data_IF_495291848634
#
_entry.id   IF_495291848634
#
_cell.length_a   1.000
_cell.length_b   1.000
_cell.length_c   1.000
_cell.angle_alpha   90.00
_cell.angle_beta   90.00
_cell.angle_gamma   90.00
#
_symmetry.space_group_name_H-M   'P 1'
#
loop_
_entity.id
_entity.type
_entity.pdbx_description
1 polymer ?
#
# COMPACT_ATOMS: atom_id res chain seq x y z
N UNK A 1 2.77 -4.19 18.62
CA UNK A 1 3.41 -5.04 17.39
C UNK A 1 3.09 -6.74 17.73
N UNK A 2 3.87 -6.76 18.43
CA UNK A 2 4.42 -8.55 18.91
C UNK A 2 3.15 -9.00 19.34
N UNK A 3 2.32 -8.62 20.14
CA UNK A 3 0.68 -8.77 20.34
C UNK A 3 -0.30 -9.16 19.35
N UNK A 4 -0.38 -8.30 18.59
CA UNK A 4 -1.21 -8.38 17.41
C UNK A 4 -0.98 -9.36 16.43
N UNK A 5 0.81 -9.70 16.13
CA UNK A 5 0.92 -10.96 15.03
C UNK A 5 0.39 -12.12 15.99
N UNK A 6 0.63 -12.24 17.05
CA UNK A 6 0.11 -13.87 18.02
C UNK A 6 -1.13 -13.61 17.87
N UNK A 7 -1.95 -12.40 17.94
CA UNK A 7 -3.27 -12.66 17.55
C UNK A 7 -3.84 -13.19 15.83
N UNK A 8 -2.74 -13.17 15.06
CA UNK A 8 -2.62 -13.58 14.01
C UNK A 8 -2.81 -12.30 13.18
N UNK A 9 -2.79 -11.29 13.04
CA UNK A 9 -2.61 -10.38 12.37
C UNK A 9 -1.51 -10.87 10.78
N UNK A 10 -1.99 -9.89 10.06
CA UNK A 10 -0.67 -9.96 8.80
C UNK A 10 -0.14 -8.51 8.68
N UNK A 11 1.48 -9.20 8.28
CA UNK A 11 2.42 -7.87 8.70
C UNK A 11 2.85 -7.91 6.91
N UNK A 12 2.72 -6.86 6.79
CA UNK A 12 3.53 -6.37 5.26
C UNK A 12 4.28 -5.49 6.05
N UNK A 13 5.83 -5.44 5.32
CA UNK A 13 7.11 -4.71 5.65
C UNK A 13 7.22 -3.88 3.88
N UNK A 14 7.50 -2.72 3.97
CA UNK A 14 7.82 -1.98 3.01
C UNK A 14 9.11 -0.93 3.75
N UNK A 15 10.39 -1.68 3.35
CA UNK A 15 11.81 -1.08 3.78
C UNK A 15 12.67 -1.47 2.50
N UNK A 16 13.32 -0.44 1.99
CA UNK A 16 14.36 -1.01 1.58
C UNK A 16 15.51 -1.66 1.58
N UNK A 17 15.32 -2.03 3.46
CA UNK A 17 16.49 -2.68 3.88
C UNK A 17 15.66 -3.69 4.64
N UNK A 18 16.12 -5.26 4.92
CA UNK A 18 15.79 -6.09 5.50
C UNK A 18 16.37 -5.61 6.77
N UNK A 19 15.52 -5.59 7.81
CA UNK A 19 15.74 -5.33 9.18
C UNK A 19 14.92 -6.46 10.03
N UNK A 20 15.25 -6.51 11.33
CA UNK A 20 14.44 -7.18 12.13
C UNK A 20 13.33 -7.86 12.20
N UNK A 21 12.38 -6.57 11.78
CA UNK A 21 11.07 -6.65 11.38
C UNK A 21 10.69 -7.42 10.58
N UNK A 22 11.26 -7.72 9.07
CA UNK A 22 11.16 -8.64 8.59
C UNK A 22 11.23 -9.97 8.96
N UNK A 23 12.09 -10.51 9.19
CA UNK A 23 12.35 -11.82 9.80
C UNK A 23 13.25 -11.81 11.25
N UNK A 24 12.47 -12.51 12.13
CA UNK A 24 13.24 -12.65 13.75
C UNK A 24 12.77 -13.74 14.23
N UNK A 25 13.43 -14.44 15.48
CA UNK A 25 12.67 -16.18 15.86
C UNK A 25 11.38 -15.84 16.13
N UNK A 26 10.39 -14.60 16.33
CA UNK A 26 9.09 -14.67 16.81
C UNK A 26 8.53 -13.99 16.03
N UNK A 27 8.71 -13.19 14.54
CA UNK A 27 7.97 -12.37 13.60
C UNK A 27 8.51 -12.96 12.62
N UNK A 28 7.93 -13.01 11.65
CA UNK A 28 8.29 -13.37 9.68
C UNK A 28 6.85 -12.23 9.45
N UNK A 29 7.71 -11.23 8.14
CA UNK A 29 6.60 -10.67 7.54
C UNK A 29 5.87 -11.59 6.50
N UNK A 30 4.71 -11.35 6.30
CA UNK A 30 3.97 -12.27 5.46
C UNK A 30 4.36 -11.56 3.56
N UNK A 31 4.92 -10.34 3.62
CA UNK A 31 5.27 -9.59 2.96
C UNK A 31 5.99 -8.95 3.44
N UNK A 32 7.50 -9.04 2.28
CA UNK A 32 8.04 -7.71 2.37
C UNK A 32 8.51 -6.76 1.24
N UNK A 33 8.46 -5.56 1.12
CA UNK A 33 8.45 -5.14 -0.30
C UNK A 33 9.88 -4.27 -0.41
N UNK A 34 10.90 -4.54 -0.54
CA UNK A 34 11.92 -3.94 -0.78
C UNK A 34 12.13 -2.52 -1.68
N UNK A 35 11.60 -1.63 -1.52
CA UNK A 35 11.29 -0.80 -2.48
C UNK A 35 12.81 0.37 -2.68
N UNK A 36 12.74 1.43 -3.66
CA UNK A 36 13.98 1.70 -3.99
C UNK A 36 13.62 3.12 -3.15
N UNK A 37 14.76 3.31 -2.34
CA UNK A 37 14.15 4.88 -1.65
C UNK A 37 13.91 6.29 -2.35
N UNK A 38 12.95 6.52 -1.58
CA UNK A 38 12.04 7.65 -2.00
C UNK A 38 10.73 7.62 -2.91
N UNK A 39 10.72 5.96 -2.80
CA UNK A 39 9.40 5.53 -4.04
C UNK A 39 8.37 5.43 -3.49
N UNK A 40 7.86 5.83 -1.81
CA UNK A 40 7.24 5.53 -0.93
C UNK A 40 5.38 5.80 -1.87
N UNK A 41 5.53 6.83 -2.40
CA UNK A 41 4.49 7.68 -2.84
C UNK A 41 3.86 7.15 -4.04
N UNK A 42 5.02 6.64 -5.06
CA UNK A 42 4.49 5.66 -6.20
C UNK A 42 3.67 4.08 -6.01
N UNK A 43 3.85 3.75 -4.57
CA UNK A 43 3.84 1.92 -3.67
C UNK A 43 2.55 2.57 -3.35
N UNK A 44 1.90 3.97 -2.93
CA UNK A 44 0.82 4.35 -1.89
C UNK A 44 -0.28 4.30 -3.20
N UNK A 45 0.56 5.09 -4.34
CA UNK A 45 -0.67 4.85 -5.52
C UNK A 45 -1.09 3.85 -6.19
N UNK A 46 0.12 3.17 -6.64
CA UNK A 46 -0.81 1.77 -6.81
C UNK A 46 -1.49 0.94 -5.90
N UNK A 47 -1.12 1.36 -4.42
CA UNK A 47 -2.22 0.21 -4.18
C UNK A 47 -3.82 0.81 -3.59
N UNK A 48 -3.50 2.17 -3.41
CA UNK A 48 -4.78 2.90 -3.97
C UNK A 48 -5.64 2.97 -5.24
N UNK A 49 -4.78 3.02 -6.12
CA UNK A 49 -5.48 3.09 -7.78
C UNK A 49 -6.05 1.73 -7.84
N UNK A 50 -5.44 0.30 -7.31
CA UNK A 50 -5.95 -0.89 -7.27
C UNK A 50 -7.26 -0.95 -6.30
N UNK A 51 -7.50 -0.49 -5.26
CA UNK A 51 -8.08 -0.47 -4.00
C UNK A 51 -9.49 0.39 -4.52
N UNK A 52 -8.84 1.29 -6.08
CA UNK A 52 -10.45 2.15 -6.31
C UNK A 52 -10.45 1.34 -7.57
N UNK A 53 -10.15 0.99 -8.55
CA UNK A 53 -10.67 -0.25 -10.04
C UNK A 53 -11.22 -1.56 -9.40
N UNK A 54 -11.02 -1.88 -7.98
CA UNK A 54 -11.59 -2.85 -7.53
C UNK A 54 -13.12 -2.88 -6.70
N UNK A 55 -13.19 -1.45 -6.61
CA UNK A 55 -14.30 -0.80 -5.88
C UNK A 55 -14.37 -1.30 -4.50
N UNK A 56 -13.09 -1.34 -3.71
CA UNK A 56 -12.83 -1.89 -2.14
C UNK A 56 -12.98 -0.34 -1.28
N UNK A 57 -13.44 1.01 -1.49
CA UNK A 57 -13.35 1.39 -0.74
C UNK A 57 -15.01 1.46 -0.28
N UNK A 58 -14.69 2.18 1.07
CA UNK A 58 -15.62 2.42 2.36
C UNK A 58 -16.22 3.53 2.11
N UNK A 59 -17.08 3.82 0.48
CA UNK A 59 -17.83 4.64 0.72
C UNK A 59 -18.77 5.29 1.52
N UNK A 60 -19.08 4.64 2.25
CA UNK A 60 -20.26 4.92 3.44
C UNK A 60 -18.74 5.88 4.76
N UNK A 61 -18.18 5.47 5.04
CA UNK A 61 -17.12 6.03 6.02
C UNK A 61 -16.57 7.55 5.14
N UNK A 62 -16.29 7.82 3.83
CA UNK A 62 -15.90 8.74 3.20
C UNK A 62 -16.74 9.65 3.20
N UNK A 63 -18.10 9.23 2.66
CA UNK A 63 -18.90 10.26 2.94
C UNK A 63 -19.43 10.70 4.55
N UNK A 64 -19.13 10.22 5.47
CA UNK A 64 -19.44 10.47 6.73
C UNK A 64 -18.21 11.35 7.59
N UNK A 65 -16.82 11.33 6.53
CA UNK A 65 -15.88 11.72 7.27
C UNK A 65 -14.60 12.00 6.63
N UNK A 66 -14.91 12.52 4.88
CA UNK A 66 -13.65 12.87 4.11
C UNK A 66 -14.70 14.43 3.36
N UNK A 67 -14.14 15.25 3.04
CA UNK A 67 -14.56 16.40 2.17
C UNK A 67 -14.16 15.81 0.72
N UNK A 68 -15.84 16.32 0.19
CA UNK A 68 -16.67 15.60 -1.01
C UNK A 68 -15.35 15.68 -2.17
N UNK A 69 -15.48 17.39 -2.27
CA UNK A 69 -14.45 18.08 -3.46
C UNK A 69 -13.19 16.99 -3.28
N UNK A 70 -12.42 17.39 -2.21
CA UNK A 70 -10.98 16.83 -2.18
C UNK A 70 -11.21 15.52 -2.79
N UNK A 71 -12.13 14.69 -2.01
CA UNK A 71 -11.85 12.72 -2.47
C UNK A 71 -12.51 12.71 -3.97
N UNK A 72 -13.39 13.68 -4.79
CA UNK A 72 -13.54 13.08 -6.07
C UNK A 72 -11.79 14.03 -6.83
N UNK A 73 -11.70 15.17 -6.41
CA UNK A 73 -10.20 15.21 -7.41
C UNK A 73 -9.26 14.56 -6.70
N UNK A 74 -8.99 13.15 -5.61
CA UNK A 74 -8.33 12.61 -5.50
C UNK A 74 -8.40 11.38 -6.35
N UNK A 75 -9.77 11.10 -6.55
CA UNK A 75 -10.34 9.93 -6.87
C UNK A 75 -9.99 9.68 -8.42
N UNK A 76 -10.00 10.94 -8.87
CA UNK A 76 -10.00 11.11 -10.52
C UNK A 76 -8.61 10.94 -10.61
N UNK A 77 -7.65 11.29 -9.93
CA UNK A 77 -6.24 11.52 -10.29
C UNK A 77 -5.32 10.06 -9.87
N UNK A 78 -6.16 9.11 -8.72
CA UNK A 78 -5.54 7.93 -8.66
C UNK A 78 -6.49 6.68 -9.84
N UNK A 79 -7.62 7.21 -10.03
CA UNK A 79 -7.60 6.56 -11.43
C UNK A 79 -6.89 6.11 -12.84
N UNK A 80 -6.09 7.18 -13.18
CA UNK A 80 -4.94 7.31 -13.85
C UNK A 80 -3.79 5.82 -14.00
N UNK A 81 -4.44 5.63 -15.54
CA UNK A 81 -3.14 4.60 -15.31
C UNK A 81 -1.95 4.35 -15.01
N UNK A 82 -1.07 5.55 -15.06
CA UNK A 82 0.11 6.15 -14.43
C UNK A 82 0.39 5.94 -12.92
N UNK A 83 -1.13 5.76 -12.17
CA UNK A 83 -0.72 5.08 -10.90
C UNK A 83 -0.85 4.21 -10.69
N UNK A 84 -1.26 2.93 -11.99
CA UNK A 84 -1.24 1.58 -11.84
C UNK A 84 -0.31 0.54 -11.10
N UNK A 85 -0.39 -0.42 -10.25
CA UNK A 85 0.89 -1.62 -10.14
C UNK A 85 1.44 -1.53 -10.86
N UNK A 86 1.39 -1.57 -12.25
CA UNK A 86 2.06 -2.08 -13.16
C UNK A 86 3.40 -0.72 -13.95
N UNK A 87 2.57 0.37 -13.41
CA UNK A 87 3.48 1.53 -13.86
C UNK A 87 4.32 2.02 -12.55
N UNK A 88 3.75 1.52 -11.26
CA UNK A 88 4.87 1.67 -9.84
C UNK A 88 6.08 0.32 -9.95
N UNK A 89 6.23 -0.45 -11.13
CA UNK A 89 7.35 -1.06 -10.70
C UNK A 89 8.42 -0.50 -10.84
N UNK A 90 9.04 0.10 -11.90
CA UNK A 90 9.97 0.90 -12.56
C UNK A 90 10.40 1.93 -11.62
N UNK A 91 9.28 2.82 -10.89
CA UNK A 91 9.99 3.55 -9.53
C UNK A 91 10.71 3.00 -8.05
N UNK A 92 9.23 2.07 -8.01
CA UNK A 92 9.83 1.06 -6.69
C UNK A 92 10.71 -0.06 -6.40
N UNK A 93 10.61 -0.51 -7.70
CA UNK A 93 11.80 -2.02 -8.53
C UNK A 93 10.59 -2.82 -7.52
N UNK A 94 9.58 -3.09 -7.15
CA UNK A 94 8.98 -3.93 -6.42
C UNK A 94 8.22 -4.39 -7.98
N UNK A 95 8.23 -6.07 -7.66
CA UNK A 95 7.86 -6.79 -9.06
C UNK A 95 6.52 -7.66 -8.87
N UNK A 96 5.74 -7.12 -9.94
CA UNK A 96 4.32 -7.39 -10.13
C UNK A 96 4.05 -9.15 -9.74
N UNK A 97 5.33 -9.98 -9.58
CA UNK A 97 5.37 -11.68 -9.49
C UNK A 97 4.42 -12.16 -7.70
#
# INVERSE_FOLDING_TARGET
MKKRLREGAKLIVVDPRKTDIVESPHIKADYHLPILPGSNVPLINAFSHYIVKEGLLDLDYVRERCDQASFEDWLEFIKDESNSPEAAEAPTGVSLK
#
